data_IF_451796710641
#
_entry.id   IF_451796710641
#
_cell.length_a   1.000
_cell.length_b   1.000
_cell.length_c   1.000
_cell.angle_alpha   90.00
_cell.angle_beta   90.00
_cell.angle_gamma   90.00
#
_symmetry.space_group_name_H-M   'P 1'
#
loop_
_entity.id
_entity.type
_entity.pdbx_description
1 polymer ?
#
# COMPACT_ATOMS: atom_id res chain seq x y z
N UNK A 1 0.87 49.00 -14.72
CA UNK A 1 1.44 47.57 -14.48
C UNK A 1 0.38 46.88 -13.66
N UNK A 2 -1.03 46.02 -14.26
CA UNK A 2 -1.48 45.07 -13.88
C UNK A 2 -1.03 44.12 -13.24
N UNK A 3 -0.23 43.71 -12.05
CA UNK A 3 -0.14 43.17 -11.74
C UNK A 3 -0.83 41.37 -11.65
N UNK A 4 0.02 40.52 -11.83
CA UNK A 4 -0.87 39.30 -12.57
C UNK A 4 -1.43 38.46 -11.57
N UNK A 5 -3.05 38.35 -10.96
CA UNK A 5 -3.55 37.64 -10.37
C UNK A 5 -3.57 36.35 -10.26
N UNK A 6 -3.29 36.06 -11.18
CA UNK A 6 -3.81 34.01 -11.87
C UNK A 6 -2.54 33.34 -11.29
N UNK A 7 -1.58 33.92 -10.67
CA UNK A 7 -0.04 32.75 -10.53
C UNK A 7 -0.07 32.86 -9.23
N UNK A 8 -0.56 33.58 -8.29
CA UNK A 8 -0.72 33.61 -6.53
C UNK A 8 -1.91 32.74 -6.04
N UNK A 9 -3.19 32.46 -7.26
CA UNK A 9 -4.27 31.71 -7.76
C UNK A 9 -3.86 30.45 -7.60
N UNK A 10 -3.46 30.24 -8.77
CA UNK A 10 -2.73 29.11 -8.64
C UNK A 10 -1.99 28.53 -7.62
N UNK A 11 -0.75 28.99 -6.97
CA UNK A 11 -0.13 28.02 -5.96
C UNK A 11 -1.23 28.10 -5.22
N UNK A 12 -2.01 29.16 -4.69
CA UNK A 12 -3.06 28.35 -3.37
C UNK A 12 -3.55 27.47 -3.68
N UNK A 13 -4.41 27.28 -5.26
CA UNK A 13 -5.42 25.77 -5.32
C UNK A 13 -4.32 24.78 -5.36
N UNK A 14 -2.80 24.96 -5.86
CA UNK A 14 -1.82 23.64 -5.59
C UNK A 14 -1.83 23.48 -3.84
N UNK A 15 -1.50 24.85 -3.25
CA UNK A 15 -1.26 24.03 -1.92
C UNK A 15 -2.47 23.61 -1.31
N UNK A 16 -3.96 23.95 -1.70
CA UNK A 16 -5.03 23.86 -0.91
C UNK A 16 -5.14 21.93 -1.43
N UNK A 17 -4.62 21.44 -2.77
CA UNK A 17 -5.21 20.59 -2.98
C UNK A 17 -3.79 19.23 -2.44
N UNK A 18 -2.73 19.61 -2.29
CA UNK A 18 -1.55 19.01 -1.29
C UNK A 18 -2.22 19.01 0.37
N UNK A 19 -2.97 19.49 0.51
CA UNK A 19 -2.66 19.83 2.12
C UNK A 19 -4.63 18.77 2.36
N UNK A 20 -5.28 18.41 1.28
CA UNK A 20 -6.83 17.65 0.90
C UNK A 20 -5.82 16.33 1.18
N UNK A 21 -5.19 16.13 0.13
CA UNK A 21 -4.35 14.90 -0.38
C UNK A 21 -4.06 14.44 0.99
N UNK A 22 -2.84 15.46 1.98
CA UNK A 22 -2.08 14.85 2.85
C UNK A 22 -3.68 14.55 3.91
N UNK A 23 -4.86 15.53 4.16
CA UNK A 23 -5.92 15.20 5.34
C UNK A 23 -6.39 13.94 4.74
N UNK A 24 -6.37 13.97 3.53
CA UNK A 24 -7.36 12.65 2.92
C UNK A 24 -6.19 11.34 3.35
N UNK A 25 -5.17 11.28 3.25
CA UNK A 25 -3.59 10.59 3.20
C UNK A 25 -4.00 9.96 4.83
N UNK A 26 -4.05 10.85 5.47
CA UNK A 26 -4.48 10.81 7.20
C UNK A 26 -5.32 10.55 7.76
N UNK A 27 -6.10 10.66 7.23
CA UNK A 27 -8.03 10.03 7.29
C UNK A 27 -8.17 8.96 6.85
N UNK A 28 -7.61 8.79 5.79
CA UNK A 28 -7.28 7.04 5.64
C UNK A 28 -6.11 6.42 6.62
N UNK A 29 -4.94 6.82 6.97
CA UNK A 29 -4.09 6.37 7.77
C UNK A 29 -4.57 6.01 9.39
N UNK A 30 -5.44 6.66 9.51
CA UNK A 30 -6.51 6.60 11.13
C UNK A 30 -7.91 5.86 10.60
N UNK A 31 -8.09 5.57 10.22
CA UNK A 31 -9.20 4.66 9.50
C UNK A 31 -8.41 2.88 9.71
N UNK A 32 -8.00 2.73 10.84
CA UNK A 32 -7.43 1.27 11.14
C UNK A 32 -8.89 0.54 11.62
N UNK A 33 -9.15 -0.20 11.45
CA UNK A 33 -10.11 -1.21 12.06
C UNK A 33 -9.27 -1.51 13.51
N UNK A 34 -9.79 -0.57 14.33
CA UNK A 34 -9.10 -0.50 16.06
C UNK A 34 -9.95 -1.41 16.72
N UNK A 35 -10.59 -2.45 16.28
CA UNK A 35 -10.97 -3.30 16.90
C UNK A 35 -10.13 -4.53 17.47
N UNK A 36 -9.10 -4.56 18.88
CA UNK A 36 -8.56 -5.82 19.49
C UNK A 36 -9.34 -6.78 18.52
N UNK A 37 -8.74 -7.59 17.45
CA UNK A 37 -9.35 -8.96 17.16
C UNK A 37 -9.71 -8.98 15.36
N UNK A 38 -9.47 -7.35 14.70
CA UNK A 38 -9.93 -7.70 12.86
C UNK A 38 -9.51 -8.47 12.47
N UNK A 39 -10.35 -9.64 11.87
CA UNK A 39 -10.22 -10.40 10.50
C UNK A 39 -8.82 -9.48 9.21
N UNK A 40 -7.80 -9.84 9.39
CA UNK A 40 -6.60 -9.22 8.31
C UNK A 40 -7.54 -9.49 6.83
N UNK A 41 -7.90 -10.72 6.07
CA UNK A 41 -8.41 -10.96 5.34
C UNK A 41 -10.09 -9.84 4.89
N UNK A 42 -10.65 -10.29 6.03
CA UNK A 42 -11.92 -9.03 5.65
C UNK A 42 -11.40 -7.69 5.39
N UNK A 43 -10.86 -7.38 6.25
CA UNK A 43 -10.57 -5.95 6.31
C UNK A 43 -9.48 -5.09 5.05
N UNK A 44 -8.92 -6.48 4.13
CA UNK A 44 -8.25 -5.88 3.05
C UNK A 44 -9.19 -6.17 2.39
N UNK A 45 -9.94 -7.16 2.01
CA UNK A 45 -11.04 -7.41 1.30
C UNK A 45 -11.91 -5.82 1.20
N UNK A 46 -12.21 -5.52 2.51
CA UNK A 46 -12.75 -3.86 2.33
C UNK A 46 -12.33 -2.89 1.79
N UNK A 47 -11.10 -2.92 2.09
CA UNK A 47 -9.77 -1.56 1.33
C UNK A 47 -9.61 -2.11 -0.08
N UNK A 48 -10.09 -3.13 -0.79
CA UNK A 48 -9.72 -3.59 -1.94
C UNK A 48 -11.08 -2.76 -2.72
N UNK A 49 -12.47 -3.03 -2.20
CA UNK A 49 -13.53 -2.82 -2.56
C UNK A 49 -13.48 -0.73 -2.67
N UNK A 50 -12.99 -0.29 -1.63
CA UNK A 50 -13.21 0.76 -1.89
C UNK A 50 -11.98 1.69 -2.62
N UNK A 51 -11.01 1.05 -3.01
CA UNK A 51 -9.89 0.95 -3.85
C UNK A 51 -10.42 0.91 -5.76
N UNK A 52 -11.28 0.14 -5.62
CA UNK A 52 -11.94 -0.02 -6.57
C UNK A 52 -12.86 1.21 -7.38
N UNK A 53 -13.36 1.16 -6.67
CA UNK A 53 -14.46 2.39 -6.57
C UNK A 53 -14.41 3.37 -6.59
N UNK A 54 -12.86 4.08 -6.41
CA UNK A 54 -12.22 4.88 -6.54
C UNK A 54 -11.18 4.96 -7.59
N UNK A 55 -10.92 3.88 -8.47
CA UNK A 55 -9.59 4.14 -9.35
C UNK A 55 -10.20 3.50 -9.99
N UNK A 56 -10.70 3.01 -11.13
CA UNK A 56 -11.20 2.27 -12.24
C UNK A 56 -9.83 0.74 -12.06
N UNK A 57 -8.99 0.49 -11.28
CA UNK A 57 -7.59 -0.69 -11.35
C UNK A 57 -8.97 -2.31 -10.47
N UNK A 58 -8.37 -3.04 -11.30
CA UNK A 58 -9.81 -4.55 -11.02
C UNK A 58 -8.29 -4.82 -10.27
N UNK A 59 -8.38 -5.50 -8.86
CA UNK A 59 -7.67 -6.37 -8.47
C UNK A 59 -8.35 -7.92 -7.99
N UNK A 60 -7.60 -9.03 -8.41
CA UNK A 60 -7.67 -10.33 -7.85
C UNK A 60 -6.91 -10.33 -6.43
N UNK A 61 -7.69 -10.48 -5.65
CA UNK A 61 -7.38 -10.41 -4.02
C UNK A 61 -7.94 -12.14 -3.83
N UNK A 62 -6.55 -12.63 -3.91
CA UNK A 62 -6.43 -14.20 -3.25
C UNK A 62 -5.98 -14.52 -2.13
N UNK A 63 -6.31 -14.94 -1.34
CA UNK A 63 -6.78 -15.15 0.83
C UNK A 63 -6.32 -16.97 1.15
N UNK A 64 -5.15 -16.88 1.24
CA UNK A 64 -4.85 -18.52 1.47
C UNK A 64 -4.67 -18.68 3.42
N UNK A 65 -5.60 -17.67 4.33
CA UNK A 65 -5.05 -17.52 5.62
C UNK A 65 -5.34 -19.17 6.23
N UNK A 66 -4.52 -19.79 7.42
CA UNK A 66 -4.27 -21.28 7.91
C UNK A 66 -5.21 -20.80 9.53
N UNK A 67 -6.28 -21.67 9.68
CA UNK A 67 -6.88 -21.08 11.01
C UNK A 67 -6.36 -21.63 11.83
N UNK A 68 -5.42 -22.12 11.99
CA UNK A 68 -4.59 -23.03 13.09
C UNK A 68 -3.47 -22.05 13.34
N UNK A 69 -3.16 -20.85 12.59
CA UNK A 69 -1.89 -19.96 13.09
C UNK A 69 -2.70 -18.71 13.37
N UNK A 70 -2.57 -17.75 14.57
CA UNK A 70 -2.81 -16.91 15.19
C UNK A 70 -1.96 -15.94 15.04
N UNK A 71 -2.17 -14.95 14.02
CA UNK A 71 -1.00 -14.14 13.68
C UNK A 71 -1.47 -12.58 15.25
N UNK A 72 -0.65 -12.11 15.34
CA UNK A 72 -0.47 -11.61 16.50
C UNK A 72 -0.90 -10.07 16.01
N UNK A 73 -1.68 -8.85 16.56
CA UNK A 73 -2.55 -8.03 16.51
C UNK A 73 -1.18 -6.97 15.43
N UNK A 74 -0.11 -7.03 16.38
CA UNK A 74 0.93 -6.50 15.67
C UNK A 74 1.35 -6.52 13.98
N UNK A 75 1.19 -8.04 14.15
CA UNK A 75 1.56 -8.31 12.41
C UNK A 75 0.32 -8.10 11.63
N UNK A 76 -0.70 -8.11 11.95
CA UNK A 76 -2.02 -8.03 11.21
C UNK A 76 -2.17 -6.31 10.53
N UNK A 77 -1.87 -5.86 11.62
CA UNK A 77 -1.67 -4.61 11.63
C UNK A 77 -0.59 -3.89 10.33
N UNK A 78 0.41 -4.53 10.98
CA UNK A 78 1.80 -4.14 9.67
C UNK A 78 1.46 -4.78 8.30
N UNK A 79 0.60 -5.77 8.10
CA UNK A 79 0.32 -6.14 7.30
C UNK A 79 -0.88 -5.81 6.41
N UNK A 80 -1.53 -4.91 6.96
CA UNK A 80 -2.68 -4.02 6.85
C UNK A 80 -2.10 -2.76 5.85
N UNK A 81 -1.05 -2.64 6.67
CA UNK A 81 -0.55 -0.74 6.48
C UNK A 81 0.51 -1.33 5.00
N UNK A 82 1.11 -2.17 5.00
CA UNK A 82 1.83 -2.62 3.70
C UNK A 82 0.97 -2.41 2.54
N UNK A 83 -0.22 -3.46 2.54
CA UNK A 83 -1.24 -3.11 1.35
C UNK A 83 -1.94 -1.61 0.77
N UNK A 84 -2.13 -0.96 2.15
CA UNK A 84 -2.56 -0.02 2.22
C UNK A 84 -1.27 1.13 1.37
N UNK A 85 -0.11 1.23 1.78
CA UNK A 85 1.12 2.20 1.16
C UNK A 85 1.22 1.62 -0.32
N UNK A 86 1.34 -0.12 -0.31
CA UNK A 86 1.21 -0.58 -1.98
C UNK A 86 -0.01 0.26 -2.58
N UNK A 87 -1.05 -0.01 -2.05
CA UNK A 87 -2.35 0.51 -3.16
C UNK A 87 -2.28 2.13 -3.08
N UNK A 88 -2.00 2.69 -2.44
CA UNK A 88 -1.76 4.38 -2.26
C UNK A 88 -0.58 4.36 -3.49
N UNK A 89 0.45 3.59 -3.59
CA UNK A 89 2.22 3.60 -4.27
C UNK A 89 1.28 3.63 -6.17
N UNK A 90 0.52 2.27 -6.00
CA UNK A 90 -0.29 1.83 -7.43
C UNK A 90 -0.83 3.12 -7.60
N UNK A 91 -2.28 3.87 -6.68
CA UNK A 91 -3.08 4.82 -7.68
C UNK A 91 -2.01 6.11 -7.86
N UNK A 92 -1.28 6.37 -7.01
CA UNK A 92 -0.36 8.31 -7.56
C UNK A 92 0.33 7.26 -8.46
N UNK A 93 1.11 6.38 -8.76
CA UNK A 93 2.69 6.23 -9.51
C UNK A 93 2.22 5.36 -10.54
N UNK A 94 1.48 4.21 -10.65
CA UNK A 94 1.46 3.20 -11.46
C UNK A 94 0.92 3.06 -12.60
N UNK A 95 -0.04 3.89 -12.86
CA UNK A 95 -0.82 4.09 -14.19
C UNK A 95 -1.14 2.54 -14.34
N UNK A 96 -1.77 1.51 -13.42
CA UNK A 96 -2.09 0.09 -14.11
C UNK A 96 -3.59 0.19 -13.98
N UNK A 97 -3.68 -1.28 -14.55
CA UNK A 97 -5.41 -1.81 -15.08
C UNK A 97 -5.53 -2.79 -14.15
N UNK A 98 -4.54 -3.70 -13.88
CA UNK A 98 -4.77 -4.61 -13.16
C UNK A 98 -3.68 -5.31 -11.55
N UNK A 99 -4.26 -5.57 -10.66
CA UNK A 99 -3.02 -5.81 -9.52
C UNK A 99 -3.63 -6.99 -9.18
N UNK A 100 -2.67 -7.84 -9.03
CA UNK A 100 -2.67 -9.69 -8.62
C UNK A 100 -2.22 -8.72 -6.65
N UNK A 101 -3.21 -9.32 -5.82
CA UNK A 101 -2.66 -9.50 -4.32
C UNK A 101 -2.96 -10.74 -3.50
N UNK A 102 -2.26 -11.09 -3.56
CA UNK A 102 -2.21 -12.52 -2.60
C UNK A 102 -1.92 -12.18 -1.34
N UNK A 103 -2.56 -13.15 0.06
CA UNK A 103 -2.23 -13.20 1.64
C UNK A 103 -2.69 -14.50 1.48
N UNK A 104 -1.49 -14.74 2.63
CA UNK A 104 -1.27 -15.80 2.79
C UNK A 104 -0.65 -16.23 3.98
N UNK A 105 -1.20 -17.11 5.04
CA UNK A 105 -0.65 -17.08 6.60
C UNK A 105 -0.26 -18.52 6.53
N UNK A 106 1.38 -18.48 6.98
CA UNK A 106 1.79 -20.30 7.56
C UNK A 106 2.41 -20.26 8.30
N UNK A 107 2.82 -21.62 9.34
CA UNK A 107 3.60 -21.35 10.26
C UNK A 107 4.75 -20.72 11.09
N UNK A 108 5.30 -20.00 9.47
CA UNK A 108 6.68 -19.43 9.57
C UNK A 108 5.78 -17.49 9.77
N UNK A 109 4.67 -17.53 9.57
CA UNK A 109 3.98 -16.29 8.87
C UNK A 109 3.72 -15.46 8.26
N UNK A 110 3.17 -14.71 8.01
CA UNK A 110 2.31 -13.66 6.51
C UNK A 110 3.40 -13.37 5.79
N UNK A 111 2.75 -13.87 4.34
CA UNK A 111 2.64 -14.00 3.13
C UNK A 111 2.16 -12.76 2.41
N UNK A 112 3.01 -11.64 2.09
CA UNK A 112 1.76 -10.66 0.83
C UNK A 112 2.84 -10.73 -0.16
N UNK A 113 1.84 -10.59 -1.22
CA UNK A 113 2.32 -10.58 -2.82
C UNK A 113 1.29 -9.65 -3.44
N UNK A 114 2.09 -8.46 -3.45
CA UNK A 114 1.25 -7.38 -4.68
C UNK A 114 1.75 -7.14 -6.09
N UNK A 115 1.41 -7.46 -7.04
CA UNK A 115 1.55 -7.58 -8.18
C UNK A 115 0.80 -6.77 -9.66
N UNK A 116 1.56 -5.76 -9.82
CA UNK A 116 0.67 -4.64 -10.73
C UNK A 116 1.11 -4.37 -11.88
N UNK A 117 0.36 -4.12 -12.93
CA UNK A 117 0.30 -4.49 -14.97
C UNK A 117 1.17 -3.09 -15.24
N UNK A 118 1.52 -1.72 -14.31
CA UNK A 118 1.61 -0.76 -14.63
C UNK A 118 2.57 -0.01 -15.42
N UNK A 119 3.12 1.01 -15.42
CA UNK A 119 4.32 1.55 -15.73
C UNK A 119 5.68 0.94 -15.18
N UNK A 120 6.20 0.46 -14.07
CA UNK A 120 7.15 -0.26 -13.43
C UNK A 120 7.85 1.38 -13.28
N UNK A 121 9.42 0.70 -13.20
CA UNK A 121 10.50 1.74 -12.96
C UNK A 121 11.84 1.52 -12.46
N UNK A 122 12.88 2.08 -12.65
CA UNK A 122 13.64 1.46 -12.36
C UNK A 122 14.31 1.04 -10.40
N UNK A 123 14.37 0.05 -10.07
CA UNK A 123 14.85 0.15 -8.63
C UNK A 123 16.11 0.62 -7.84
N UNK A 124 16.91 0.78 -8.84
CA UNK A 124 18.24 1.13 -8.42
C UNK A 124 18.08 2.87 -8.24
N UNK A 125 17.20 3.36 -9.23
CA UNK A 125 16.93 5.08 -9.56
C UNK A 125 15.68 5.47 -8.04
N UNK A 126 15.07 4.33 -8.23
CA UNK A 126 13.37 4.97 -7.41
C UNK A 126 13.81 4.14 -5.94
N UNK A 127 14.93 3.50 -5.36
CA UNK A 127 14.48 3.07 -3.88
C UNK A 127 14.36 3.56 -3.06
N UNK A 128 14.64 4.74 -3.63
CA UNK A 128 14.15 5.91 -1.91
C UNK A 128 12.58 7.02 -2.15
N UNK A 129 11.85 6.22 -2.52
CA UNK A 129 10.73 6.88 -2.70
C UNK A 129 10.12 6.85 -1.23
N UNK A 130 9.49 7.70 -0.95
CA UNK A 130 8.52 7.77 0.36
C UNK A 130 7.92 6.73 0.69
N UNK A 131 6.83 6.05 0.07
CA UNK A 131 6.02 5.19 0.04
C UNK A 131 6.82 3.45 -0.06
N UNK A 132 7.90 3.50 -0.29
CA UNK A 132 8.88 2.36 -0.26
C UNK A 132 9.22 2.32 1.04
N UNK A 133 9.96 3.19 1.05
CA UNK A 133 10.97 3.42 2.76
C UNK A 133 9.91 3.40 3.74
N UNK A 134 8.61 3.99 3.86
CA UNK A 134 7.81 2.90 5.21
C UNK A 134 7.70 1.60 4.86
N UNK A 135 7.04 1.37 3.80
CA UNK A 135 7.12 -0.66 3.67
C UNK A 135 8.28 -0.92 4.27
N UNK A 136 9.43 -1.16 3.96
CA UNK A 136 10.53 -0.99 4.47
C UNK A 136 10.88 -0.62 5.86
N UNK A 137 10.80 0.25 6.39
CA UNK A 137 10.75 0.38 7.44
C UNK A 137 9.64 -0.64 8.43
N UNK A 138 8.77 -0.60 7.78
CA UNK A 138 8.00 -1.73 8.81
C UNK A 138 8.40 -3.32 8.89
N UNK A 139 8.46 -3.46 7.66
CA UNK A 139 9.15 -4.76 7.61
C UNK A 139 10.21 -5.55 8.04
N UNK A 140 11.45 -4.12 8.67
CA UNK A 140 12.16 -4.21 9.27
C UNK A 140 11.95 -4.36 10.37
N UNK A 141 11.01 -3.52 11.17
CA UNK A 141 10.66 -3.25 12.35
C UNK A 141 10.10 -4.80 13.07
N UNK A 142 9.41 -5.86 12.26
CA UNK A 142 9.15 -7.20 12.30
C UNK A 142 10.26 -8.33 11.99
N UNK A 143 11.41 -7.41 11.80
CA UNK A 143 12.58 -8.72 11.67
C UNK A 143 12.11 -9.84 9.95
N UNK A 144 11.63 -8.91 9.47
CA UNK A 144 10.32 -9.46 8.08
C UNK A 144 11.84 -9.30 6.68
N UNK A 145 11.26 -9.91 5.57
CA UNK A 145 12.01 -9.51 4.36
C UNK A 145 11.34 -8.72 3.59
N UNK A 146 11.51 -8.00 2.68
CA UNK A 146 10.83 -7.45 1.56
C UNK A 146 11.88 -7.96 0.11
N UNK A 147 11.22 -7.78 -0.94
CA UNK A 147 11.56 -7.80 -2.09
C UNK A 147 11.06 -7.31 -3.17
N UNK A 148 11.89 -6.28 -4.17
CA UNK A 148 10.59 -5.60 -5.42
C UNK A 148 11.91 -6.08 -6.30
N UNK A 149 10.45 -6.14 -7.24
CA UNK A 149 10.66 -6.26 -8.93
C UNK A 149 10.36 -5.64 -9.62
N UNK A 150 10.66 -4.68 -10.22
CA UNK A 150 9.89 -3.63 -11.15
C UNK A 150 11.06 -3.16 -12.39
N UNK A 151 10.53 -2.97 -13.56
CA UNK A 151 11.28 -2.17 -14.63
C UNK A 151 10.52 -1.91 -15.31
N UNK A 152 10.85 -0.59 -15.80
CA UNK A 152 10.55 0.55 -16.59
C UNK A 152 9.46 0.01 -17.71
N UNK A 153 8.06 -0.44 -17.85
CA UNK A 153 7.08 -0.90 -18.65
C UNK A 153 6.76 -2.32 -18.32
N UNK A 154 7.03 -2.73 -17.43
CA UNK A 154 6.64 -4.15 -16.95
C UNK A 154 6.03 -3.95 -15.17
N UNK A 155 5.47 -3.01 -14.87
CA UNK A 155 4.51 -3.21 -13.73
C UNK A 155 5.90 -3.43 -12.12
N UNK A 156 5.07 -3.74 -11.32
CA UNK A 156 6.17 -3.72 -10.52
C UNK A 156 5.56 -4.61 -8.94
N UNK A 157 6.82 -5.76 -8.51
CA UNK A 157 5.68 -6.74 -8.02
C UNK A 157 6.65 -6.77 -6.37
N UNK A 158 5.90 -6.56 -5.20
CA UNK A 158 6.34 -6.15 -4.27
C UNK A 158 5.88 -7.79 -2.79
N UNK A 159 6.84 -8.32 -2.84
CA UNK A 159 6.71 -9.81 -1.91
C UNK A 159 7.17 -9.11 -0.45
N UNK A 160 6.48 -9.86 0.31
CA UNK A 160 6.91 -9.42 1.72
C UNK A 160 6.64 -10.45 2.60
N UNK A 161 7.39 -10.69 3.36
CA UNK A 161 7.63 -12.16 4.86
C UNK A 161 7.69 -11.34 6.09
N UNK A 162 6.69 -11.45 6.94
CA UNK A 162 6.25 -11.25 7.93
C UNK A 162 6.17 -12.17 9.12
N UNK A 163 7.50 -12.35 9.80
CA UNK A 163 7.64 -13.69 10.58
C UNK A 163 6.26 -13.29 11.94
N UNK A 164 5.71 -14.90 12.06
CA UNK A 164 5.00 -15.28 13.63
C UNK A 164 6.19 -14.90 14.24
N UNK A 165 5.74 -13.74 15.73
CA UNK A 165 6.92 -13.91 16.50
C UNK A 165 6.72 -15.05 17.67
N UNK A 166 6.98 -15.52 17.89
CA UNK A 166 6.97 -17.20 19.05
C UNK A 166 7.36 -16.43 20.05
#
# INVERSE_FOLDING_TARGET
SLAKPDQHLNTAYDHIGKALTEINSLSHALAVPIDAGFDLADAIGDMVVDFESRTNVMVDLQTEMDDDIELSEEIRLAGYRIVQEQLNNVEEHAKAHNIHLTLNSKKEGLYITIDDDGIGFDVHEHAKGIGLTKIESRVRFHTGEMLITSEPGNGCKLDVFLPVQG
#
